data_IF_770183373543
#
_entry.id   IF_770183373543
#
_cell.length_a   1.000
_cell.length_b   1.000
_cell.length_c   1.000
_cell.angle_alpha   90.00
_cell.angle_beta   90.00
_cell.angle_gamma   90.00
#
_symmetry.space_group_name_H-M   'P 1'
#
loop_
_entity.id
_entity.type
_entity.pdbx_description
1 polymer ?
#
# COMPACT_ATOMS: atom_id res chain seq x y z
N UNK A 1 6.04 24.72 -5.80
CA UNK A 1 5.73 23.53 -4.60
C UNK A 1 6.42 24.51 -3.21
N UNK A 2 5.35 24.89 -2.69
CA UNK A 2 5.24 25.02 -1.23
C UNK A 2 5.54 23.73 -0.64
N UNK A 3 6.70 24.11 0.27
CA UNK A 3 6.99 23.19 1.38
C UNK A 3 6.98 23.50 3.04
N UNK A 4 6.22 23.15 3.77
CA UNK A 4 5.96 23.36 5.12
C UNK A 4 6.69 22.00 5.93
N UNK A 5 7.29 22.68 6.68
CA UNK A 5 7.41 21.92 8.18
C UNK A 5 6.69 21.16 9.24
N UNK A 6 7.03 20.16 9.14
CA UNK A 6 6.16 19.51 10.46
C UNK A 6 6.35 18.56 11.64
N UNK A 7 6.54 18.65 12.29
CA UNK A 7 6.97 18.89 13.39
C UNK A 7 6.30 17.55 14.63
N UNK A 8 6.55 16.40 14.97
CA UNK A 8 6.17 15.00 14.91
C UNK A 8 7.05 15.18 17.04
N UNK A 9 6.05 14.44 17.67
CA UNK A 9 6.33 14.16 19.18
C UNK A 9 6.27 12.50 18.73
N UNK A 10 7.16 11.84 18.73
CA UNK A 10 8.14 10.56 18.35
C UNK A 10 8.55 9.48 19.68
N UNK A 11 8.05 8.38 20.23
CA UNK A 11 9.32 7.80 21.04
C UNK A 11 10.89 7.43 20.09
N UNK A 12 11.81 7.88 20.51
CA UNK A 12 13.46 7.26 20.04
C UNK A 12 13.25 6.22 19.47
N UNK A 13 12.77 5.07 19.94
CA UNK A 13 13.42 3.51 19.03
C UNK A 13 12.29 4.16 18.13
N UNK A 14 11.60 3.90 18.02
CA UNK A 14 10.79 4.13 16.63
C UNK A 14 11.43 5.15 15.73
N UNK A 15 11.73 6.15 16.05
CA UNK A 15 12.72 7.04 14.81
C UNK A 15 13.68 6.54 14.27
N UNK A 16 14.52 5.51 15.17
CA UNK A 16 15.54 5.62 14.69
C UNK A 16 15.86 4.06 14.01
N UNK A 17 14.43 2.60 13.91
CA UNK A 17 13.69 2.02 13.28
C UNK A 17 13.83 2.21 12.30
N UNK A 18 12.68 3.39 11.72
CA UNK A 18 12.10 4.25 10.83
C UNK A 18 13.37 4.89 10.08
N UNK A 19 14.68 5.23 10.67
CA UNK A 19 15.74 5.84 9.66
C UNK A 19 16.26 4.55 9.12
N UNK A 20 16.68 3.24 9.72
CA UNK A 20 17.46 2.34 9.28
C UNK A 20 16.63 1.56 8.19
N UNK A 21 15.31 1.48 8.15
CA UNK A 21 14.41 1.08 6.92
C UNK A 21 14.74 2.33 5.71
N UNK A 22 14.82 3.64 6.30
CA UNK A 22 15.27 4.43 4.92
C UNK A 22 16.55 4.10 4.19
N UNK A 23 17.40 3.94 5.09
CA UNK A 23 18.80 3.47 4.84
C UNK A 23 18.49 2.29 4.06
N UNK A 24 18.15 1.60 4.40
CA UNK A 24 18.25 0.12 3.68
C UNK A 24 17.34 0.11 2.20
N UNK A 25 16.42 1.14 2.40
CA UNK A 25 15.64 1.45 0.90
C UNK A 25 15.86 2.58 0.09
N UNK A 26 17.49 3.06 0.32
CA UNK A 26 17.77 4.43 -0.21
C UNK A 26 16.82 5.35 -0.79
N UNK A 27 16.43 5.73 0.29
CA UNK A 27 15.29 6.78 0.98
C UNK A 27 15.69 7.37 1.84
N UNK A 28 14.36 8.66 2.23
CA UNK A 28 14.90 9.43 3.44
C UNK A 28 13.57 9.32 4.31
N UNK A 29 13.75 9.49 5.40
CA UNK A 29 12.20 9.85 6.32
C UNK A 29 11.38 10.55 6.15
N UNK A 30 11.72 11.56 5.66
CA UNK A 30 10.88 12.56 4.67
C UNK A 30 9.94 12.51 3.47
N UNK A 31 10.74 11.51 2.89
CA UNK A 31 10.02 11.19 1.63
C UNK A 31 8.91 10.10 2.22
N UNK A 32 9.34 9.09 3.19
CA UNK A 32 9.07 7.62 3.73
C UNK A 32 7.47 8.45 4.15
N UNK A 33 7.41 9.63 5.13
CA UNK A 33 6.39 9.83 5.47
C UNK A 33 5.89 11.17 4.46
N UNK A 34 6.49 11.60 3.56
CA UNK A 34 5.10 12.57 2.95
C UNK A 34 4.66 11.17 1.63
N UNK A 35 5.13 10.24 1.23
CA UNK A 35 4.26 9.19 0.64
C UNK A 35 3.32 8.71 1.19
N UNK A 36 3.37 7.89 2.88
CA UNK A 36 2.39 7.80 3.70
C UNK A 36 0.94 8.81 3.57
N UNK A 37 1.96 9.93 4.13
CA UNK A 37 0.81 11.18 3.91
C UNK A 37 -0.04 11.44 2.91
N UNK A 38 0.60 11.25 1.64
CA UNK A 38 -0.13 10.94 -0.01
C UNK A 38 -1.10 9.88 0.45
N UNK A 39 -0.81 8.84 0.36
CA UNK A 39 -1.40 7.44 0.67
C UNK A 39 -2.49 7.81 1.32
N UNK A 40 -2.70 8.59 2.63
CA UNK A 40 -3.72 8.82 3.01
C UNK A 40 -4.47 9.27 2.60
N UNK A 41 -4.51 10.18 0.74
CA UNK A 41 -5.69 10.87 -0.01
C UNK A 41 -6.43 10.39 -0.29
N UNK A 42 -6.15 8.66 -0.41
CA UNK A 42 -6.40 7.77 -1.39
C UNK A 42 -8.52 7.32 -0.94
N UNK A 43 -8.36 7.52 0.20
CA UNK A 43 -10.05 7.33 0.73
C UNK A 43 -11.15 7.70 -0.19
N UNK A 44 -10.57 8.78 -0.65
CA UNK A 44 -12.21 8.95 -1.74
C UNK A 44 -11.74 8.29 -3.50
N UNK A 45 -12.16 7.25 -3.48
CA UNK A 45 -12.23 6.86 -4.87
C UNK A 45 -11.59 7.13 -6.20
N UNK A 46 -9.94 6.84 -5.64
CA UNK A 46 -9.23 6.82 -6.82
C UNK A 46 -9.61 5.55 -7.82
N UNK A 47 -9.67 5.39 -9.24
CA UNK A 47 -9.95 4.58 -9.83
C UNK A 47 -8.52 3.68 -9.76
N UNK A 48 -9.18 2.24 -9.61
CA UNK A 48 -7.88 1.25 -9.68
C UNK A 48 -6.52 1.62 -10.40
N UNK A 49 -5.56 1.45 -9.84
CA UNK A 49 -4.10 1.40 -10.84
C UNK A 49 -4.35 0.95 -12.15
N UNK A 50 -3.98 1.39 -13.48
CA UNK A 50 -4.13 0.94 -14.58
C UNK A 50 -4.01 -0.92 -14.47
N UNK A 51 -2.97 -1.27 -14.30
CA UNK A 51 -2.79 -3.19 -14.03
C UNK A 51 -3.63 -3.03 -13.03
N UNK A 52 -4.60 -3.04 -12.03
CA UNK A 52 -5.53 -3.43 -11.45
C UNK A 52 -7.07 -3.45 -12.14
N UNK A 53 -7.01 -2.29 -13.03
CA UNK A 53 -7.68 -2.85 -14.28
C UNK A 53 -8.26 -3.63 -14.73
N UNK A 54 -6.62 -3.46 -15.55
CA UNK A 54 -6.34 -4.86 -16.75
C UNK A 54 -6.61 -6.58 -15.95
N UNK A 55 -5.76 -6.41 -15.03
CA UNK A 55 -6.30 -7.40 -13.83
C UNK A 55 -7.73 -7.89 -13.45
N UNK A 56 -8.63 -6.84 -13.21
CA UNK A 56 -9.66 -7.28 -13.08
C UNK A 56 -10.76 -7.32 -14.07
N UNK A 57 -10.80 -7.30 -15.29
CA UNK A 57 -11.17 -7.12 -16.29
C UNK A 57 -10.70 -8.57 -17.38
N UNK A 58 -9.45 -9.22 -16.27
CA UNK A 58 -10.10 -10.96 -17.51
C UNK A 58 -11.16 -11.79 -16.42
N UNK A 59 -11.41 -11.11 -15.09
CA UNK A 59 -12.31 -12.02 -14.35
C UNK A 59 -13.85 -11.74 -14.74
N UNK A 60 -14.58 -12.96 -14.44
CA UNK A 60 -15.50 -12.87 -14.66
C UNK A 60 -16.29 -11.90 -13.75
N UNK A 61 -17.53 -11.46 -14.36
CA UNK A 61 -18.55 -10.38 -14.14
C UNK A 61 -19.27 -10.59 -12.75
N UNK A 62 -19.67 -11.76 -12.56
CA UNK A 62 -19.94 -12.92 -11.62
C UNK A 62 -19.74 -14.06 -11.01
N UNK A 63 -18.23 -13.49 -10.90
CA UNK A 63 -17.52 -14.58 -9.99
C UNK A 63 -17.61 -14.54 -8.78
N UNK A 64 -17.95 -15.25 -7.85
CA UNK A 64 -18.26 -14.90 -6.51
C UNK A 64 -17.03 -15.12 -5.58
N UNK A 65 -17.15 -14.63 -4.70
CA UNK A 65 -15.92 -15.17 -3.45
C UNK A 65 -15.79 -16.52 -3.36
N UNK A 66 -17.31 -17.19 -3.45
CA UNK A 66 -16.95 -18.74 -3.23
C UNK A 66 -16.30 -19.24 -3.69
N UNK A 67 -16.29 -19.60 -5.56
CA UNK A 67 -15.69 -19.87 -6.28
C UNK A 67 -14.07 -19.86 -6.27
N UNK A 68 -13.99 -18.56 -6.07
CA UNK A 68 -12.47 -18.29 -5.30
C UNK A 68 -11.64 -19.03 -4.38
N UNK A 69 -12.37 -18.90 -3.31
CA UNK A 69 -11.86 -20.21 -2.48
C UNK A 69 -12.01 -21.87 -2.37
N UNK A 70 -13.33 -22.56 -2.97
CA UNK A 70 -13.50 -23.50 -3.38
C UNK A 70 -12.36 -23.43 -4.88
N UNK A 71 -12.11 -22.80 -5.71
CA UNK A 71 -10.32 -23.17 -6.46
C UNK A 71 -9.34 -23.23 -5.54
N UNK A 72 -8.64 -21.99 -4.72
CA UNK A 72 -8.34 -22.56 -3.76
C UNK A 72 -7.90 -23.90 -3.06
N UNK A 73 -8.89 -23.87 -2.61
CA UNK A 73 -9.36 -25.05 -2.01
C UNK A 73 -8.81 -26.66 -3.06
N UNK A 74 -9.25 -26.33 -3.65
CA UNK A 74 -8.92 -27.47 -4.60
C UNK A 74 -7.16 -27.50 -5.02
N UNK A 75 -6.92 -26.36 -5.63
CA UNK A 75 -5.53 -26.26 -6.10
C UNK A 75 -4.35 -26.65 -4.60
N UNK A 76 -5.38 -26.56 -3.66
CA UNK A 76 -3.92 -26.63 -2.50
C UNK A 76 -4.08 -27.45 -1.43
N UNK A 77 -5.05 -28.35 -2.23
CA UNK A 77 -5.64 -29.28 -1.57
C UNK A 77 -4.19 -30.59 -1.06
N UNK A 78 -4.22 -30.14 -0.07
CA UNK A 78 -3.13 -31.37 0.28
C UNK A 78 -3.46 -33.07 0.39
#
# INVERSE_FOLDING_TARGET
MEKTKLTLRIEKPIIEAAKDYAEHHNTTLSQLVAEFLRSLKIADSAPAPPILQELSGILPADVSLQEYRDYLDDKYKR
#
